data_IF_602626105487
#
_entry.id   IF_602626105487
#
_cell.length_a   1.000
_cell.length_b   1.000
_cell.length_c   1.000
_cell.angle_alpha   90.00
_cell.angle_beta   90.00
_cell.angle_gamma   90.00
#
_symmetry.space_group_name_H-M   'P 1'
#
loop_
_entity.id
_entity.type
_entity.pdbx_description
1 polymer ?
#
# COMPACT_ATOMS: atom_id res chain seq x y z
N UNK A 1 -15.09 -9.50 -1.72
CA UNK A 1 -14.63 -9.74 -0.49
C UNK A 1 -13.31 -9.95 0.32
N UNK A 2 -12.36 -9.63 -0.76
CA UNK A 2 -11.22 -9.30 0.50
C UNK A 2 -10.50 -7.86 0.56
N UNK A 3 -9.67 -7.89 1.49
CA UNK A 3 -8.82 -6.64 1.45
C UNK A 3 -7.69 -6.75 0.36
N UNK A 4 -7.71 -4.80 0.14
CA UNK A 4 -6.47 -4.74 -0.43
C UNK A 4 -5.46 -3.84 0.27
N UNK A 5 -4.41 -3.89 0.46
CA UNK A 5 -3.43 -3.59 1.08
C UNK A 5 -2.24 -2.20 0.55
N UNK A 6 -2.26 -1.35 1.26
CA UNK A 6 -1.60 -0.41 0.47
C UNK A 6 -0.66 0.70 1.00
N UNK A 7 0.44 0.06 0.93
CA UNK A 7 2.17 0.34 1.47
C UNK A 7 2.43 2.06 0.78
N UNK A 8 2.46 2.86 1.77
CA UNK A 8 2.96 4.13 1.08
C UNK A 8 4.36 4.65 1.72
N UNK A 9 5.33 4.32 0.52
CA UNK A 9 6.72 4.51 1.05
C UNK A 9 7.24 5.90 0.31
N UNK A 10 7.95 6.72 1.24
CA UNK A 10 7.85 8.16 0.77
C UNK A 10 9.92 8.23 0.45
N UNK A 11 11.00 7.51 1.06
CA UNK A 11 11.59 7.44 0.81
C UNK A 11 12.30 6.27 0.81
N UNK A 12 13.38 5.95 -0.24
CA UNK A 12 13.88 4.88 -0.38
C UNK A 12 14.33 3.62 0.76
N UNK A 13 14.87 3.94 1.56
CA UNK A 13 15.42 3.24 3.19
C UNK A 13 13.96 2.75 3.77
N UNK A 14 12.77 3.58 3.45
CA UNK A 14 11.43 3.03 3.68
C UNK A 14 11.22 1.77 2.85
N UNK A 15 11.17 2.41 2.11
CA UNK A 15 10.74 0.87 1.03
C UNK A 15 11.64 0.19 1.19
N UNK A 16 13.16 -0.48 1.08
CA UNK A 16 13.51 -1.22 1.34
C UNK A 16 13.62 -1.95 2.48
N UNK A 17 13.77 -1.18 3.93
CA UNK A 17 13.08 -1.89 5.25
C UNK A 17 11.79 -2.45 5.02
N UNK A 18 10.80 -2.33 4.61
CA UNK A 18 9.74 -3.09 4.34
C UNK A 18 9.91 -4.66 4.18
N UNK A 19 11.09 -5.24 3.11
CA UNK A 19 10.79 -6.63 2.48
C UNK A 19 11.95 -7.25 3.91
N UNK A 20 12.56 -6.36 4.67
CA UNK A 20 13.06 -7.24 5.90
C UNK A 20 12.21 -7.64 7.06
N UNK A 21 11.31 -7.44 6.64
CA UNK A 21 9.97 -7.70 7.73
C UNK A 21 9.77 -9.28 7.88
N UNK A 22 9.87 -9.93 9.26
CA UNK A 22 9.89 -11.51 9.04
C UNK A 22 8.29 -11.75 8.57
N UNK A 23 7.19 -11.17 8.58
CA UNK A 23 6.10 -11.19 8.32
C UNK A 23 5.27 -9.97 7.37
N UNK A 24 6.52 -10.31 6.19
CA UNK A 24 5.91 -9.39 5.33
C UNK A 24 4.80 -9.69 4.80
N UNK A 25 3.86 -8.62 4.58
CA UNK A 25 2.24 -8.50 4.36
C UNK A 25 1.59 -9.99 3.75
N UNK A 26 1.57 -10.77 5.61
CA UNK A 26 1.46 -12.13 4.74
C UNK A 26 -0.27 -12.01 5.66
N UNK A 27 -1.27 -11.32 5.65
CA UNK A 27 -2.37 -11.03 6.07
C UNK A 27 -3.50 -11.82 5.24
N UNK A 28 -3.70 -12.61 6.03
CA UNK A 28 -4.79 -13.36 5.07
C UNK A 28 -5.64 -13.31 3.82
N UNK A 29 -6.40 -11.93 4.82
CA UNK A 29 -7.52 -11.30 3.85
C UNK A 29 -7.19 -10.34 2.56
N UNK A 30 -5.82 -10.49 2.49
CA UNK A 30 -5.53 -9.25 1.36
C UNK A 30 -5.32 -10.20 0.46
N UNK A 31 -5.75 -9.81 -0.66
CA UNK A 31 -5.69 -10.32 -2.10
C UNK A 31 -4.66 -9.64 -3.10
N UNK A 32 -4.55 -8.25 -3.07
CA UNK A 32 -4.11 -7.52 -3.78
C UNK A 32 -2.81 -6.50 -2.68
N UNK A 33 -1.71 -6.09 -2.98
CA UNK A 33 -0.84 -5.27 -2.21
C UNK A 33 -0.18 -4.02 -3.32
N UNK A 34 -0.25 -2.95 -2.62
CA UNK A 34 -0.26 -1.83 -3.43
C UNK A 34 1.11 -1.40 -3.11
N UNK A 35 1.67 -0.84 -3.74
CA UNK A 35 2.80 0.21 -3.06
C UNK A 35 2.67 1.87 -3.96
N UNK A 36 2.48 2.37 -2.89
CA UNK A 36 2.25 4.30 -3.33
C UNK A 36 3.65 4.76 -3.19
N UNK A 37 4.15 5.26 -3.90
CA UNK A 37 5.51 6.03 -4.29
C UNK A 37 5.53 7.22 -4.89
N UNK A 38 6.36 8.11 -4.35
CA UNK A 38 6.38 9.52 -5.15
C UNK A 38 7.00 9.38 -6.19
N UNK A 39 6.27 9.75 -7.73
CA UNK A 39 7.34 8.82 -9.08
C UNK A 39 8.48 9.60 -8.94
N UNK A 40 9.04 10.83 -8.54
CA UNK A 40 10.76 10.96 -8.67
C UNK A 40 11.34 9.78 -8.13
N UNK A 41 11.07 9.70 -6.74
CA UNK A 41 11.57 8.58 -6.00
C UNK A 41 11.83 7.43 -6.94
N UNK A 42 10.56 6.75 -7.81
CA UNK A 42 10.19 5.57 -8.60
C UNK A 42 11.35 5.99 -9.61
N UNK A 43 11.42 7.22 -10.19
CA UNK A 43 12.00 7.16 -11.68
C UNK A 43 13.54 6.90 -11.31
N UNK A 44 13.82 7.55 -10.01
CA UNK A 44 15.57 7.36 -9.53
C UNK A 44 15.66 6.30 -9.30
N UNK A 45 14.80 5.18 -8.94
CA UNK A 45 15.63 3.95 -8.34
C UNK A 45 14.48 2.86 -9.20
N UNK A 46 14.29 2.95 -10.44
CA UNK A 46 13.23 2.04 -10.54
C UNK A 46 13.33 0.54 -10.72
N UNK A 47 14.42 0.36 -11.38
CA UNK A 47 14.73 -1.17 -11.23
C UNK A 47 15.13 -1.93 -9.92
N UNK A 48 15.59 -1.29 -9.42
CA UNK A 48 15.38 -1.66 -7.60
C UNK A 48 13.96 -2.21 -7.36
N UNK A 49 12.86 -1.11 -7.38
CA UNK A 49 11.69 -0.89 -6.85
C UNK A 49 10.95 -2.02 -7.73
N UNK A 50 11.09 -1.81 -9.31
CA UNK A 50 10.59 -3.26 -10.03
C UNK A 50 10.19 -4.31 -9.81
N UNK A 51 12.20 -4.57 -9.47
CA UNK A 51 12.26 -5.90 -9.09
C UNK A 51 11.88 -6.16 -7.88
N UNK A 52 12.01 -5.39 -6.81
CA UNK A 52 11.18 -6.12 -5.46
C UNK A 52 9.94 -5.92 -5.40
N UNK A 53 9.36 -5.21 -6.00
CA UNK A 53 7.89 -5.30 -5.81
C UNK A 53 6.80 -6.54 -6.31
N UNK A 54 7.81 -7.45 -6.99
CA UNK A 54 7.58 -8.53 -8.06
C UNK A 54 6.18 -8.24 -8.33
N UNK A 55 4.85 -9.29 -7.62
CA UNK A 55 3.82 -9.24 -7.86
C UNK A 55 2.78 -8.11 -7.35
N UNK A 56 3.45 -7.45 -6.14
CA UNK A 56 2.29 -5.92 -5.86
C UNK A 56 2.26 -5.28 -6.94
N UNK A 57 1.43 -3.95 -7.07
CA UNK A 57 1.46 -3.24 -8.18
C UNK A 57 2.12 -1.83 -6.94
N UNK A 58 1.33 -0.73 -8.02
CA UNK A 58 2.62 0.40 -8.03
C UNK A 58 1.34 1.25 -8.26
N UNK A 59 1.55 2.25 -7.31
CA UNK A 59 1.07 3.51 -7.36
C UNK A 59 2.19 4.74 -7.76
N UNK A 60 1.47 5.50 -8.68
CA UNK A 60 2.59 6.99 -8.75
C UNK A 60 2.22 8.29 -8.13
N UNK A 61 2.40 8.63 -6.92
CA UNK A 61 2.04 9.99 -6.36
C UNK A 61 2.88 10.63 -6.78
N UNK A 62 1.72 11.73 -7.78
CA UNK A 62 2.72 12.96 -8.39
C UNK A 62 2.32 14.39 -7.00
N UNK A 63 3.26 15.46 -7.57
CA UNK A 63 3.25 16.52 -6.72
C UNK A 63 2.97 16.87 -5.33
N UNK A 64 3.69 15.70 -4.57
CA UNK A 64 4.09 15.19 -3.73
C UNK A 64 4.30 17.04 -2.44
N UNK A 65 3.30 16.84 -1.74
CA UNK A 65 3.48 18.68 -1.04
C UNK A 65 3.45 18.22 0.45
N UNK A 66 3.82 19.52 1.30
CA UNK A 66 3.64 19.42 3.32
C UNK A 66 3.43 20.56 3.13
N UNK A 67 1.75 20.60 3.78
CA UNK A 67 1.03 21.93 4.05
C UNK A 67 1.13 21.41 5.72
N UNK A 68 1.54 22.21 6.75
CA UNK A 68 1.33 22.08 7.79
C UNK A 68 1.31 20.92 8.47
N UNK A 69 2.20 20.00 8.24
CA UNK A 69 2.49 18.42 8.76
C UNK A 69 1.30 17.56 7.87
N UNK A 70 0.65 18.10 6.97
CA UNK A 70 -0.13 17.25 6.34
C UNK A 70 0.34 16.80 4.81
N UNK A 71 0.66 15.69 4.35
CA UNK A 71 1.17 15.29 3.11
C UNK A 71 0.25 15.29 2.24
N UNK A 72 -0.37 15.96 1.16
CA UNK A 72 -1.00 15.73 0.15
C UNK A 72 0.05 15.06 -1.50
N UNK A 73 -0.93 14.56 -2.20
CA UNK A 73 -0.14 14.23 -3.15
C UNK A 73 -1.09 13.96 -4.29
N UNK A 74 -0.98 13.69 -5.51
CA UNK A 74 -2.00 13.37 -6.62
C UNK A 74 -1.34 12.01 -7.15
N UNK A 75 -2.70 11.22 -7.51
CA UNK A 75 -2.64 9.63 -8.09
C UNK A 75 -3.32 9.47 -9.56
N UNK A 76 -2.50 9.31 -10.38
CA UNK A 76 -3.51 9.20 -11.43
C UNK A 76 -3.68 7.77 -12.07
N UNK A 77 -4.19 7.13 -10.74
CA UNK A 77 -4.65 5.57 -11.42
C UNK A 77 -3.25 4.63 -10.83
N UNK A 78 -3.19 3.53 -11.46
CA UNK A 78 -2.12 2.27 -10.98
C UNK A 78 -1.33 2.37 -11.81
N UNK A 79 0.11 2.76 -11.61
CA UNK A 79 1.18 2.50 -13.00
C UNK A 79 1.00 0.79 -13.76
N UNK A 80 0.83 0.08 -12.02
CA UNK A 80 1.15 -1.49 -12.32
C UNK A 80 0.13 -1.98 -11.37
N UNK A 81 -0.63 -2.96 -11.92
CA UNK A 81 -1.55 -3.25 -11.24
C UNK A 81 -0.90 -4.80 -10.40
N UNK A 82 -1.39 -4.33 -9.26
CA UNK A 82 -0.87 -5.99 -8.91
C UNK A 82 -1.68 -6.96 -9.19
N UNK A 83 -0.81 -8.51 -9.13
CA UNK A 83 -1.61 -9.76 -9.01
C UNK A 83 -2.24 -10.18 -7.98
N UNK A 84 -3.20 -10.71 -8.08
CA UNK A 84 -3.59 -10.83 -7.32
C UNK A 84 -3.31 -12.26 -6.33
N UNK A 85 -3.45 -12.47 -5.03
CA UNK A 85 -2.86 -13.52 -4.66
C UNK A 85 -3.99 -14.58 -4.62
N UNK A 86 -3.81 -16.22 -4.82
CA UNK A 86 -4.19 -17.30 -5.10
C UNK A 86 -4.84 -17.70 -3.87
N UNK A 87 -4.26 -17.45 -2.73
CA UNK A 87 -4.29 -18.50 -0.87
C UNK A 87 -4.90 -17.32 -0.39
N UNK A 88 -5.40 -16.44 -1.23
CA UNK A 88 -5.88 -15.18 -0.53
C UNK A 88 -7.43 -15.34 0.33
N UNK A 89 -7.55 -15.57 1.50
CA UNK A 89 -9.36 -15.82 2.29
C UNK A 89 -9.79 -14.67 2.35
N UNK A 90 -11.28 -15.03 1.57
CA UNK A 90 -12.21 -13.86 1.72
C UNK A 90 -13.09 -13.18 3.15
N UNK A 91 -12.83 -12.59 3.33
CA UNK A 91 -13.70 -11.73 4.55
C UNK A 91 -15.21 -12.17 4.87
N UNK A 92 -15.19 -13.06 5.93
CA UNK A 92 -16.70 -13.27 6.70
C UNK A 92 -17.21 -12.31 7.15
N UNK A 93 -18.81 -12.10 7.45
CA UNK A 93 -19.47 -10.67 7.80
C UNK A 93 -18.85 -10.43 9.11
N UNK A 94 -18.44 -11.34 10.09
CA UNK A 94 -17.74 -10.66 11.50
C UNK A 94 -16.41 -10.01 11.11
N UNK A 95 -15.55 -10.76 10.28
CA UNK A 95 -14.19 -9.46 9.57
C UNK A 95 -15.34 -8.34 9.43
N UNK A 96 -15.97 -8.34 8.20
CA UNK A 96 -16.31 -7.07 7.88
C UNK A 96 -17.01 -6.32 8.87
N UNK A 97 -17.51 -6.21 9.32
CA UNK A 97 -18.02 -6.02 10.67
C UNK A 97 -16.49 -5.37 11.70
N UNK A 98 -16.01 -5.76 11.60
CA UNK A 98 -14.92 -5.97 12.93
C UNK A 98 -13.95 -4.91 11.83
N UNK A 99 -13.95 -4.62 10.75
CA UNK A 99 -12.99 -3.52 9.92
C UNK A 99 -13.88 -2.38 10.08
N UNK A 100 -15.17 -2.58 9.67
CA UNK A 100 -16.19 -1.30 9.48
C UNK A 100 -16.15 -0.56 11.23
N UNK A 101 -15.70 -1.01 12.44
CA UNK A 101 -16.24 -0.85 13.36
C UNK A 101 -14.42 0.19 13.43
N UNK A 102 -13.54 -0.44 13.44
CA UNK A 102 -12.16 0.12 13.75
C UNK A 102 -12.29 1.59 12.84
N UNK A 103 -12.95 0.74 11.44
CA UNK A 103 -12.38 2.75 10.84
C UNK A 103 -13.53 3.65 11.16
N UNK A 104 -14.81 3.19 11.98
CA UNK A 104 -15.68 4.17 12.55
C UNK A 104 -15.15 4.95 13.85
N UNK A 105 -13.84 4.22 14.73
CA UNK A 105 -13.28 4.29 15.99
C UNK A 105 -12.13 5.47 15.29
N UNK A 106 -11.38 4.95 14.14
CA UNK A 106 -10.33 5.72 13.91
C UNK A 106 -10.93 7.43 13.41
N UNK A 107 -11.92 7.09 12.59
CA UNK A 107 -12.38 8.53 12.40
C UNK A 107 -13.05 9.50 13.80
N UNK A 108 -13.88 8.65 14.44
CA UNK A 108 -14.22 9.77 15.98
C UNK A 108 -13.04 10.09 16.82
N UNK A 109 -11.83 9.10 16.56
CA UNK A 109 -10.91 9.55 17.37
C UNK A 109 -9.83 10.76 16.84
N UNK A 110 -10.13 11.01 15.73
CA UNK A 110 -9.21 12.51 15.06
C UNK A 110 -9.88 13.57 15.49
#
# INVERSE_FOLDING_TARGET
NYLTEVEIKIDIYDFRADFKKENYHNHPNVRQLYYAIPTDLYLKHKDEIDERIDNAGLILIDELMDYNGIIYGKVNGFHKKAKPRKNAVPLTEDDKFHYLKLGCMKWVNR
#
